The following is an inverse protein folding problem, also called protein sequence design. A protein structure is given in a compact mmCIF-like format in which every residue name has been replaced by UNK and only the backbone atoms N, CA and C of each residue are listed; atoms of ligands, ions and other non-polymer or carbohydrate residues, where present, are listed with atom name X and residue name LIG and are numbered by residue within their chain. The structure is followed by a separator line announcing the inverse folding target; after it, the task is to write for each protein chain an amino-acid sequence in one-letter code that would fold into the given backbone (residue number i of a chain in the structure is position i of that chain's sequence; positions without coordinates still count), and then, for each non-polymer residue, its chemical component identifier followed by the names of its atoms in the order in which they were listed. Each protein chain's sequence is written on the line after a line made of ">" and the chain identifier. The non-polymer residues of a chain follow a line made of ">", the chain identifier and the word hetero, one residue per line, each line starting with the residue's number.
data_IF_718908124774
#
_entry.id   IF_718908124774
#
_cell.length_a   1.000
_cell.length_b   1.000
_cell.length_c   1.000
_cell.angle_alpha   90.00
_cell.angle_beta   90.00
_cell.angle_gamma   90.00
#
_symmetry.space_group_name_H-M   'P 1'
#
loop_
_entity.id
_entity.type
_entity.pdbx_description
1 polymer ?
#
# COMPACT_ATOMS: atom_id res chain seq x y z
N UNK A 1 13.62 24.85 -15.17
CA UNK A 1 13.08 26.00 -14.33
C UNK A 1 11.44 25.81 -14.43
N UNK A 2 11.24 24.86 -13.69
CA UNK A 2 9.23 24.83 -12.84
C UNK A 2 9.72 26.49 -12.04
N UNK A 3 8.64 26.77 -12.85
CA UNK A 3 7.90 28.51 -11.99
C UNK A 3 7.33 27.61 -10.55
N UNK A 4 7.28 27.89 -9.23
CA UNK A 4 6.75 27.66 -8.06
C UNK A 4 5.62 27.74 -8.16
N UNK A 5 4.10 28.39 -8.80
CA UNK A 5 3.04 28.37 -9.19
C UNK A 5 3.14 26.77 -10.12
N UNK A 6 3.82 26.38 -10.76
CA UNK A 6 3.88 25.20 -11.93
C UNK A 6 3.59 23.97 -10.64
N UNK A 7 4.69 24.23 -9.98
CA UNK A 7 5.36 22.90 -8.79
C UNK A 7 4.07 22.75 -7.93
N UNK A 8 3.47 24.27 -7.43
CA UNK A 8 2.36 23.75 -6.80
C UNK A 8 1.11 23.45 -7.10
N UNK A 9 0.84 23.52 -8.22
CA UNK A 9 -0.10 22.95 -9.34
C UNK A 9 -0.33 21.83 -9.23
N UNK A 10 0.95 21.06 -9.27
CA UNK A 10 1.09 19.25 -9.18
C UNK A 10 1.04 18.86 -8.39
N UNK A 11 1.68 19.33 -6.89
CA UNK A 11 1.27 18.82 -5.73
C UNK A 11 -0.18 18.95 -5.61
N UNK A 12 -0.96 19.62 -5.78
CA UNK A 12 -2.22 20.09 -5.52
C UNK A 12 -3.10 18.83 -6.91
N UNK A 13 -2.76 18.92 -7.85
CA UNK A 13 -2.92 17.80 -8.86
C UNK A 13 -2.90 16.08 -8.10
N UNK A 14 -1.98 15.92 -7.38
CA UNK A 14 -1.06 14.57 -6.82
C UNK A 14 -2.09 14.33 -5.59
N UNK A 15 -2.30 15.58 -4.43
CA UNK A 15 -3.47 15.10 -3.85
C UNK A 15 -4.79 15.02 -3.99
N UNK A 16 -5.00 15.28 -4.98
CA UNK A 16 -6.63 14.52 -5.66
C UNK A 16 -6.44 13.94 -6.22
N UNK A 17 -5.41 13.37 -7.04
CA UNK A 17 -5.27 12.28 -7.81
C UNK A 17 -5.42 10.73 -6.08
N UNK A 18 -4.38 11.10 -5.29
CA UNK A 18 -4.41 10.11 -4.27
C UNK A 18 -5.50 10.27 -3.19
N UNK A 19 -6.36 11.30 -3.29
CA UNK A 19 -7.76 11.24 -2.69
C UNK A 19 -8.70 10.34 -3.80
N UNK A 20 -8.47 10.21 -4.54
CA UNK A 20 -9.27 9.53 -5.83
C UNK A 20 -9.49 7.88 -5.60
N UNK A 21 -7.84 7.99 -5.71
CA UNK A 21 -7.48 6.14 -5.33
C UNK A 21 -8.11 5.45 -3.87
N UNK A 22 -7.97 6.59 -2.98
CA UNK A 22 -8.41 5.95 -1.88
C UNK A 22 -9.82 6.11 -2.30
N UNK A 23 -10.49 6.70 -2.32
CA UNK A 23 -12.22 6.63 -2.69
C UNK A 23 -12.21 5.11 -3.42
N UNK A 24 -11.77 4.78 -4.31
CA UNK A 24 -11.88 3.46 -5.24
C UNK A 24 -11.66 2.75 -4.26
N UNK A 25 -10.55 2.39 -3.63
CA UNK A 25 -10.66 1.27 -2.56
C UNK A 25 -11.42 1.25 -1.31
N UNK A 26 -11.78 2.56 -1.10
CA UNK A 26 -12.94 2.37 0.03
C UNK A 26 -14.50 1.94 -0.60
N UNK A 27 -14.75 2.44 -1.61
CA UNK A 27 -15.93 1.39 -2.28
C UNK A 27 -15.58 -0.08 -2.56
N UNK A 28 -14.05 -0.97 -2.46
CA UNK A 28 -13.99 -2.02 -2.95
C UNK A 28 -14.25 -3.07 -0.91
N UNK A 29 -13.76 -2.04 0.13
CA UNK A 29 -13.65 -1.99 1.67
C UNK A 29 -15.34 -2.36 1.56
N UNK A 30 -16.05 -1.16 0.90
CA UNK A 30 -17.36 -1.00 1.19
C UNK A 30 -18.52 -2.42 0.75
N UNK A 31 -17.75 -3.08 -0.57
CA UNK A 31 -18.71 -3.91 -1.04
C UNK A 31 -18.42 -5.28 0.07
N UNK A 32 -16.62 -5.33 -0.04
CA UNK A 32 -16.26 -6.48 1.05
C UNK A 32 -17.09 -6.60 2.57
N UNK A 33 -16.76 -5.77 2.84
CA UNK A 33 -18.24 -5.73 4.43
C UNK A 33 -19.77 -5.77 4.06
N UNK A 34 -20.25 -5.16 2.79
CA UNK A 34 -21.54 -5.66 2.74
C UNK A 34 -21.87 -7.19 2.77
N UNK A 35 -20.95 -7.65 2.16
CA UNK A 35 -21.14 -9.48 2.12
C UNK A 35 -20.77 -10.29 2.59
N UNK A 36 -19.75 -10.00 4.16
CA UNK A 36 -18.89 -10.17 5.05
C UNK A 36 -20.01 -9.93 6.34
N UNK A 37 -20.88 -8.85 6.34
CA UNK A 37 -21.90 -9.10 7.41
C UNK A 37 -22.91 -9.26 7.35
N UNK A 38 -23.44 -9.94 5.67
CA UNK A 38 -24.86 -10.19 5.64
C UNK A 38 -24.62 -11.23 4.36
N UNK A 39 -24.12 -12.08 4.67
CA UNK A 39 -23.81 -13.48 3.97
C UNK A 39 -24.51 -13.57 3.25
N UNK A 40 -25.22 -13.58 1.77
CA UNK A 40 -26.03 -14.20 0.73
C UNK A 40 -26.75 -15.76 1.22
N UNK A 41 -28.09 -16.27 1.62
CA UNK A 41 -28.53 -17.47 1.92
C UNK A 41 -27.74 -18.24 0.63
N UNK A 42 -27.57 -17.75 -0.68
CA UNK A 42 -26.90 -19.07 -1.31
C UNK A 42 -25.87 -19.70 -1.02
N UNK A 43 -24.79 -18.83 -0.03
CA UNK A 43 -23.46 -19.35 -0.01
C UNK A 43 -23.31 -20.18 1.51
N UNK A 44 -24.97 -20.14 2.21
CA UNK A 44 -24.74 -21.41 3.18
C UNK A 44 -24.76 -20.57 4.41
N UNK A 45 -25.18 -19.18 4.60
CA UNK A 45 -24.90 -17.88 5.60
C UNK A 45 -23.49 -17.65 6.36
N UNK A 46 -22.35 -18.65 5.90
CA UNK A 46 -21.52 -18.14 6.30
C UNK A 46 -20.76 -17.16 5.57
N UNK A 47 -20.04 -16.38 6.05
CA UNK A 47 -18.98 -15.68 5.17
C UNK A 47 -17.67 -16.30 4.37
N UNK A 48 -17.10 -17.20 5.15
CA UNK A 48 -16.29 -18.00 4.43
C UNK A 48 -17.57 -19.36 4.01
N UNK A 49 -17.11 -19.46 2.03
CA UNK A 49 -18.37 -20.35 1.75
C UNK A 49 -17.32 -22.09 2.32
N UNK A 50 -18.05 -22.82 2.30
CA UNK A 50 -17.93 -24.15 3.02
C UNK A 50 -16.72 -24.32 1.55
N UNK A 51 -15.32 -24.89 2.37
CA UNK A 51 -14.39 -25.72 1.52
C UNK A 51 -13.52 -24.57 1.35
N UNK A 52 -13.61 -23.78 1.40
CA UNK A 52 -12.00 -22.30 1.37
C UNK A 52 -11.39 -22.36 2.55
N UNK A 53 -10.05 -23.04 2.42
CA UNK A 53 -9.04 -22.86 3.40
C UNK A 53 -8.57 -21.48 3.03
N UNK A 54 -8.75 -20.10 4.32
CA UNK A 54 -8.29 -19.21 4.51
C UNK A 54 -6.64 -19.19 4.84
N UNK A 55 -6.34 -18.34 3.88
CA UNK A 55 -4.64 -17.64 4.15
C UNK A 55 -4.66 -17.57 5.58
N UNK A 56 -3.38 -17.59 6.42
CA UNK A 56 -3.00 -17.99 7.78
C UNK A 56 -2.42 -16.23 7.56
N UNK A 57 -3.14 -15.64 8.73
CA UNK A 57 -2.49 -14.22 8.23
C UNK A 57 -0.90 -13.95 8.77
N UNK A 58 -1.07 -14.04 9.65
CA UNK A 58 0.98 -14.28 10.34
C UNK A 58 1.62 -14.95 9.92
N UNK A 59 1.27 -15.66 8.16
CA UNK A 59 2.39 -16.40 7.55
C UNK A 59 3.29 -14.77 6.31
N UNK A 60 2.78 -15.42 5.34
CA UNK A 60 3.39 -14.64 4.19
C UNK A 60 2.97 -12.89 4.37
N UNK A 61 1.21 -12.70 4.70
CA UNK A 61 1.00 -11.76 4.80
C UNK A 61 1.24 -10.48 5.68
N UNK A 62 1.58 -11.23 6.84
CA UNK A 62 2.32 -10.54 7.74
C UNK A 62 3.97 -10.40 7.30
N UNK A 63 4.32 -11.21 6.83
CA UNK A 63 6.00 -10.91 6.04
C UNK A 63 5.80 -9.29 5.36
N UNK A 64 5.15 -9.36 4.34
CA UNK A 64 4.70 -8.43 3.29
C UNK A 64 4.06 -6.84 4.27
N UNK A 65 3.57 -7.15 5.37
CA UNK A 65 3.51 -5.35 5.86
C UNK A 65 4.69 -5.53 6.44
N UNK A 66 5.39 -6.19 7.17
CA UNK A 66 6.66 -5.86 7.99
C UNK A 66 7.53 -5.21 6.68
N UNK A 67 7.66 -5.95 5.24
CA UNK A 67 8.27 -5.13 4.07
C UNK A 67 8.08 -3.97 3.63
N UNK A 68 6.69 -4.01 3.68
CA UNK A 68 6.20 -2.21 3.35
C UNK A 68 6.85 -1.68 4.40
N UNK A 69 5.99 -1.79 5.78
CA UNK A 69 7.20 -0.69 6.66
C UNK A 69 8.48 -0.80 7.01
N UNK A 70 9.29 -1.65 6.43
CA UNK A 70 10.99 -1.30 6.32
C UNK A 70 11.42 -0.55 5.46
N UNK A 71 10.21 -0.60 4.12
CA UNK A 71 10.45 0.14 2.72
C UNK A 71 10.49 1.65 3.49
N UNK A 72 8.95 1.46 4.10
CA UNK A 72 8.86 3.08 4.56
C UNK A 72 10.07 3.82 4.70
N UNK A 73 10.82 3.13 6.56
CA UNK A 73 11.47 3.69 6.67
C UNK A 73 13.00 3.77 6.04
N UNK A 74 13.08 2.90 5.30
CA UNK A 74 14.35 3.20 4.67
C UNK A 74 14.29 4.37 3.44
N UNK A 75 13.28 4.26 2.91
CA UNK A 75 12.59 5.95 2.09
C UNK A 75 12.70 7.30 2.89
N UNK A 76 12.15 6.73 3.94
CA UNK A 76 12.13 8.76 4.68
C UNK A 76 13.90 8.59 5.29
N UNK A 77 14.74 7.67 5.51
CA UNK A 77 16.00 7.68 5.61
C UNK A 77 16.58 8.71 4.32
N UNK A 78 16.59 7.76 3.25
CA UNK A 78 16.74 8.55 1.51
C UNK A 78 16.56 9.92 1.54
N UNK A 79 15.02 10.00 2.27
CA UNK A 79 14.73 11.34 1.76
C UNK A 79 15.89 12.83 2.99
N UNK A 80 15.96 12.13 3.91
CA UNK A 80 16.35 12.64 4.91
C UNK A 80 18.09 12.87 4.60
N UNK A 81 18.72 12.37 3.78
CA UNK A 81 20.08 12.02 3.12
C UNK A 81 20.01 13.25 1.82
N UNK A 82 19.16 13.51 0.83
CA UNK A 82 19.06 14.08 -0.02
C UNK A 82 18.60 15.61 0.82
N UNK A 83 18.20 15.92 1.90
CA UNK A 83 18.06 17.46 2.72
C UNK A 83 19.03 17.70 3.59
N UNK A 84 20.19 16.34 3.75
CA UNK A 84 21.61 16.72 4.30
C UNK A 84 22.57 16.75 3.27
N UNK A 85 22.40 16.71 1.99
CA UNK A 85 23.12 16.56 0.93
C UNK A 85 24.19 15.51 0.95
N UNK A 86 24.14 14.97 1.69
CA UNK A 86 24.48 13.29 1.71
C UNK A 86 23.51 12.47 1.29
N UNK A 87 24.38 11.68 0.46
CA UNK A 87 23.20 10.62 -1.01
C UNK A 87 23.12 9.29 0.25
N UNK A 88 22.45 8.80 0.68
CA UNK A 88 22.10 7.98 0.81
C UNK A 88 21.77 6.47 -0.14
N UNK A 89 22.65 6.42 -1.21
CA UNK A 89 22.19 5.33 -2.54
C UNK A 89 22.30 4.02 -1.92
N UNK A 90 22.34 4.01 -1.14
CA UNK A 90 22.58 2.14 -0.38
C UNK A 90 21.06 1.84 0.15
N UNK A 91 20.62 2.89 0.62
CA UNK A 91 19.30 3.05 1.24
C UNK A 91 18.27 3.02 0.27
N UNK A 92 18.91 4.10 -0.36
CA UNK A 92 17.27 3.94 -2.25
C UNK A 92 17.63 2.63 -2.42
N UNK A 93 18.73 1.92 -3.27
CA UNK A 93 18.25 0.61 -4.01
C UNK A 93 17.68 -0.26 -2.87
N UNK A 94 18.12 -0.55 -1.48
CA UNK A 94 17.48 -0.92 -0.45
C UNK A 94 15.94 -0.87 -0.57
N UNK A 95 15.73 -0.14 -0.54
CA UNK A 95 14.11 0.53 -0.67
C UNK A 95 13.53 -0.37 -2.26
N UNK A 96 14.57 -0.24 -3.06
CA UNK A 96 13.57 -0.51 -4.26
C UNK A 96 13.55 -2.13 -4.26
N UNK A 97 14.67 -2.48 -3.75
CA UNK A 97 14.78 -4.32 -3.19
C UNK A 97 13.30 -4.69 -2.63
N UNK A 98 13.02 -4.29 -1.45
CA UNK A 98 12.01 -4.45 -0.65
C UNK A 98 11.01 -4.30 -1.34
N UNK A 99 10.42 -3.26 -1.90
CA UNK A 99 9.26 -3.08 -2.95
C UNK A 99 9.12 -4.69 -4.10
N UNK A 100 10.24 -4.76 -4.65
CA UNK A 100 10.39 -6.11 -5.43
C UNK A 100 10.24 -7.40 -4.80
N UNK A 101 10.94 -7.59 -3.45
CA UNK A 101 10.61 -8.43 -2.67
C UNK A 101 9.24 -8.83 -2.53
N UNK A 102 7.97 -7.48 -1.97
CA UNK A 102 6.98 -7.64 -2.04
C UNK A 102 5.86 -8.64 -2.97
N UNK A 103 6.43 -7.29 -3.98
CA UNK A 103 5.77 -8.16 -5.55
C UNK A 103 6.21 -9.48 -5.56
N UNK A 104 7.24 -9.99 -5.58
CA UNK A 104 7.58 -11.55 -5.66
C UNK A 104 7.20 -12.68 -4.67
N UNK A 105 6.60 -11.52 -3.58
CA UNK A 105 5.75 -12.61 -2.37
C UNK A 105 4.39 -12.71 -2.39
N UNK A 106 3.78 -11.49 -2.93
CA UNK A 106 2.31 -10.97 -3.11
C UNK A 106 1.64 -12.05 -4.19
#
# INVERSE_FOLDING_TARGET
>A
NHSFFMQDGFKISFYYFLFSEFMFFFSLFWFFFDTSLIPMEEIGEFWIPKGVEMVQPFSIPFLNSLILLSSAITLTWVHYGFLSFKKKMLFYFLTLFLGLMFLMLQ
#
